data_IF_258215340919
#
_entry.id   IF_258215340919
#
_cell.length_a   1.000
_cell.length_b   1.000
_cell.length_c   1.000
_cell.angle_alpha   90.00
_cell.angle_beta   90.00
_cell.angle_gamma   90.00
#
_symmetry.space_group_name_H-M   'P 1'
#
loop_
_entity.id
_entity.type
_entity.pdbx_description
1 polymer ?
#
# COMPACT_ATOMS: atom_id res chain seq x y z
N UNK A 1 23.06 10.78 -5.55
CA UNK A 1 22.35 9.53 -6.20
C UNK A 1 20.89 10.26 -7.25
N UNK A 2 20.78 10.23 -7.98
CA UNK A 2 19.50 10.75 -8.93
C UNK A 2 18.21 10.45 -8.24
N UNK A 3 16.70 10.68 -8.49
CA UNK A 3 15.96 10.17 -8.41
C UNK A 3 15.54 8.82 -8.99
N UNK A 4 15.67 8.60 -10.04
CA UNK A 4 15.47 7.91 -10.71
C UNK A 4 16.63 6.40 -10.36
N UNK A 5 17.84 6.63 -10.17
CA UNK A 5 19.10 5.85 -9.50
C UNK A 5 18.84 4.96 -8.34
N UNK A 6 17.73 5.69 -7.45
CA UNK A 6 17.23 5.29 -6.15
C UNK A 6 16.08 4.40 -6.32
N UNK A 7 14.99 4.73 -7.72
CA UNK A 7 13.84 4.03 -7.64
C UNK A 7 14.52 2.81 -8.32
N UNK A 8 15.47 2.82 -9.24
CA UNK A 8 16.09 1.47 -9.76
C UNK A 8 16.70 0.71 -8.30
N UNK A 9 17.12 1.23 -7.47
CA UNK A 9 17.92 0.29 -6.68
C UNK A 9 16.71 -0.02 -6.03
N UNK A 10 15.98 0.50 -5.08
CA UNK A 10 14.95 -0.30 -4.61
C UNK A 10 13.91 -0.91 -5.37
N UNK A 11 13.48 -0.68 -6.66
CA UNK A 11 13.07 -2.23 -7.42
C UNK A 11 13.70 -3.58 -7.11
N UNK A 12 14.94 -3.08 -7.83
CA UNK A 12 15.64 -4.53 -7.58
C UNK A 12 15.81 -5.34 -6.21
N UNK A 13 15.61 -4.38 -5.19
CA UNK A 13 15.69 -4.95 -4.13
C UNK A 13 14.56 -6.04 -3.70
N UNK A 14 13.15 -5.30 -4.14
CA UNK A 14 11.33 -5.65 -4.26
C UNK A 14 11.63 -6.99 -5.19
N UNK A 15 12.13 -7.14 -6.34
CA UNK A 15 12.60 -8.16 -7.11
C UNK A 15 13.23 -9.12 -6.75
N UNK A 16 14.09 -8.92 -5.82
CA UNK A 16 15.56 -10.15 -5.12
C UNK A 16 14.73 -10.41 -4.23
N UNK A 17 13.80 -10.04 -3.11
CA UNK A 17 13.09 -10.66 -2.44
C UNK A 17 12.14 -11.04 -2.83
N UNK A 18 11.64 -10.78 -3.75
CA UNK A 18 10.19 -11.40 -4.22
C UNK A 18 10.60 -12.94 -4.98
N UNK A 19 11.30 -12.55 -5.17
CA UNK A 19 12.03 -13.94 -5.99
C UNK A 19 12.69 -15.51 -5.24
N UNK A 20 13.47 -14.50 -4.14
CA UNK A 20 14.24 -15.17 -3.11
C UNK A 20 13.19 -16.20 -1.97
N UNK A 21 12.04 -15.05 -1.64
CA UNK A 21 11.04 -15.89 -0.58
C UNK A 21 9.67 -16.72 -1.27
N UNK A 22 9.28 -16.48 -2.60
CA UNK A 22 8.51 -16.68 -3.66
C UNK A 22 7.08 -16.21 -3.06
N UNK A 23 6.00 -17.00 -3.98
CA UNK A 23 4.56 -16.32 -3.57
C UNK A 23 3.91 -16.33 -2.17
N UNK A 24 3.86 -17.97 -1.99
CA UNK A 24 3.38 -18.13 -0.56
C UNK A 24 3.67 -17.63 0.72
N UNK A 25 4.58 -17.51 0.83
CA UNK A 25 5.54 -16.73 1.94
C UNK A 25 4.93 -15.03 1.79
N UNK A 26 5.45 -14.42 0.78
CA UNK A 26 5.11 -13.36 0.21
C UNK A 26 3.56 -12.79 0.69
N UNK A 27 2.75 -13.92 0.45
CA UNK A 27 1.52 -13.65 0.82
C UNK A 27 0.99 -13.78 2.58
N UNK A 28 1.42 -14.42 2.79
CA UNK A 28 1.53 -14.68 4.81
C UNK A 28 2.19 -13.25 5.03
N UNK A 29 3.16 -12.57 4.37
CA UNK A 29 3.98 -11.89 5.20
C UNK A 29 3.08 -10.78 4.76
N UNK A 30 2.75 -10.28 3.79
CA UNK A 30 2.00 -9.54 3.20
C UNK A 30 0.57 -9.02 3.92
N UNK A 31 0.29 -10.12 4.90
CA UNK A 31 -1.01 -10.95 5.54
C UNK A 31 -0.95 -9.81 6.87
N UNK A 32 0.76 -10.33 7.46
CA UNK A 32 1.06 -9.90 8.10
C UNK A 32 1.22 -8.71 8.57
N UNK A 33 1.78 -7.68 7.73
CA UNK A 33 2.28 -6.32 7.82
C UNK A 33 0.99 -5.53 8.08
N UNK A 34 0.02 -6.12 6.96
CA UNK A 34 -1.60 -5.59 6.77
C UNK A 34 -2.41 -5.56 8.42
N UNK A 35 -1.86 -6.60 9.01
CA UNK A 35 -2.46 -6.53 10.19
C UNK A 35 -2.18 -5.63 11.14
N UNK A 36 -0.55 -5.70 11.54
CA UNK A 36 0.08 -4.65 11.95
C UNK A 36 -0.53 -3.63 11.75
N UNK A 37 -0.36 -3.04 10.75
CA UNK A 37 -0.61 -1.58 10.11
C UNK A 37 -1.77 -1.51 10.77
N UNK A 38 -2.90 -2.57 10.64
CA UNK A 38 -4.61 -2.34 11.22
C UNK A 38 -4.69 -1.94 12.75
N UNK A 39 -3.63 -2.65 13.73
CA UNK A 39 -4.08 -2.64 14.85
C UNK A 39 -2.87 -1.15 15.06
N UNK A 40 -2.44 -0.33 14.23
CA UNK A 40 -2.01 1.08 14.85
C UNK A 40 -2.80 1.84 14.10
N UNK A 41 -3.50 1.29 13.39
CA UNK A 41 -4.73 2.82 12.59
C UNK A 41 -5.64 2.34 13.87
N UNK A 42 -6.11 1.22 14.27
CA UNK A 42 -7.02 1.29 15.30
C UNK A 42 -7.12 1.23 16.79
N UNK A 43 -6.26 1.82 16.90
CA UNK A 43 -5.67 2.60 18.07
C UNK A 43 -6.16 3.90 18.22
N UNK A 44 -7.26 4.43 18.44
CA UNK A 44 -7.88 5.61 19.19
C UNK A 44 -7.80 6.37 20.48
N UNK A 45 -6.62 5.44 21.61
CA UNK A 45 -6.66 5.56 22.86
C UNK A 45 -4.96 6.37 22.58
N UNK A 46 -4.06 6.64 21.59
CA UNK A 46 -2.87 7.00 21.82
C UNK A 46 -3.02 8.03 20.91
N UNK A 47 -2.01 9.44 21.26
CA UNK A 47 -2.15 10.40 20.39
C UNK A 47 -1.48 10.32 19.06
N UNK A 48 -1.77 10.64 18.03
CA UNK A 48 -1.27 10.52 16.75
C UNK A 48 0.57 10.57 16.89
N UNK A 49 0.76 11.53 17.16
CA UNK A 49 2.44 11.69 17.37
C UNK A 49 3.30 11.02 18.12
N UNK A 50 2.86 10.69 18.54
CA UNK A 50 3.44 8.97 19.14
C UNK A 50 3.61 7.77 18.76
N UNK A 51 2.59 7.39 17.70
CA UNK A 51 2.63 6.58 16.98
C UNK A 51 3.34 6.77 15.58
N UNK A 52 3.32 7.98 14.97
CA UNK A 52 3.85 8.39 13.71
C UNK A 52 4.81 8.14 13.11
N UNK A 53 5.96 7.80 14.20
CA UNK A 53 7.19 6.71 13.82
C UNK A 53 6.67 5.18 12.83
N UNK A 54 6.06 4.48 13.83
CA UNK A 54 5.59 3.05 13.80
C UNK A 54 4.38 2.94 12.61
N UNK A 55 3.22 4.31 12.47
CA UNK A 55 2.74 3.74 11.24
C UNK A 55 3.61 4.28 10.06
N UNK A 56 4.33 4.80 10.03
CA UNK A 56 5.26 4.71 8.91
C UNK A 56 6.32 3.78 8.39
N UNK A 57 6.66 2.98 9.25
CA UNK A 57 7.40 1.69 9.42
C UNK A 57 6.39 1.07 8.27
N UNK A 58 5.55 0.51 9.30
CA UNK A 58 4.12 -0.61 8.99
C UNK A 58 3.50 0.25 7.56
N UNK A 59 3.32 1.32 7.22
CA UNK A 59 2.77 1.81 5.85
C UNK A 59 4.11 1.46 4.66
N UNK A 60 5.16 1.75 4.98
CA UNK A 60 7.16 1.35 4.03
C UNK A 60 6.11 -0.62 3.73
N UNK A 61 6.32 -0.88 4.83
CA UNK A 61 6.10 -2.61 4.76
C UNK A 61 5.17 -2.99 4.18
N UNK A 62 3.99 -2.71 4.46
CA UNK A 62 2.79 -2.89 3.40
C UNK A 62 3.10 -2.36 2.01
N UNK A 63 3.69 -1.22 1.75
CA UNK A 63 3.89 -0.38 0.47
C UNK A 63 4.86 -1.89 0.15
N UNK A 64 6.09 -2.02 0.47
CA UNK A 64 6.83 -3.11 0.17
C UNK A 64 6.53 -4.61 -0.79
N UNK A 65 5.42 -4.92 0.52
CA UNK A 65 5.06 -6.51 0.34
C UNK A 65 3.89 -6.01 -0.97
N UNK A 66 2.84 -5.16 -1.12
CA UNK A 66 2.03 -4.83 -1.94
C UNK A 66 2.69 -5.08 -3.00
N UNK A 67 3.96 -4.38 -3.70
CA UNK A 67 5.12 -4.34 -4.76
C UNK A 67 5.12 -5.70 -4.96
N UNK A 68 5.96 -6.61 -3.99
CA UNK A 68 6.58 -7.58 -4.49
C UNK A 68 5.51 -8.93 -4.27
N UNK A 69 3.96 -8.71 -4.41
CA UNK A 69 2.87 -9.42 -4.78
C UNK A 69 2.67 -9.21 -6.51
N UNK A 70 2.55 -7.84 -6.32
CA UNK A 70 2.40 -7.34 -7.87
C UNK A 70 3.18 -8.18 -8.83
N UNK A 71 4.77 -7.98 -8.25
CA UNK A 71 5.78 -8.31 -9.16
C UNK A 71 5.97 -9.91 -9.48
N UNK A 72 5.49 -10.65 -8.09
CA UNK A 72 5.27 -12.03 -8.15
C UNK A 72 3.89 -12.25 -9.19
N UNK A 73 3.17 -11.97 -9.31
CA UNK A 73 2.11 -11.99 -10.14
C UNK A 73 2.13 -11.43 -11.79
N UNK A 74 3.21 -10.80 -12.08
CA UNK A 74 3.07 -10.19 -12.98
C UNK A 74 2.17 -9.48 -13.51
N UNK A 75 1.52 -8.18 -12.61
CA UNK A 75 0.20 -7.28 -12.94
C UNK A 75 0.46 -6.08 -12.09
N UNK A 76 2.15 -5.63 -12.32
CA UNK A 76 2.05 -4.25 -11.72
C UNK A 76 1.41 -3.20 -12.38
N UNK A 77 1.59 -3.41 -13.99
CA UNK A 77 1.23 -2.27 -14.84
C UNK A 77 -0.73 -2.80 -14.39
N UNK A 78 -0.96 -3.77 -14.66
CA UNK A 78 -2.69 -3.38 -14.52
C UNK A 78 -3.18 -3.28 -13.08
N UNK A 79 -1.83 -3.31 -12.15
CA UNK A 79 -2.52 -2.91 -10.70
C UNK A 79 -2.22 -1.29 -10.44
N UNK A 80 -1.36 -0.74 -10.86
CA UNK A 80 -1.22 0.44 -11.25
C UNK A 80 -2.51 1.27 -12.16
N UNK A 81 -2.46 0.90 -13.34
CA UNK A 81 -3.74 1.33 -13.89
C UNK A 81 -5.33 1.52 -13.65
N UNK A 82 -5.33 -0.01 -12.91
CA UNK A 82 -6.73 0.01 -12.05
C UNK A 82 -6.73 0.92 -10.41
N UNK A 83 -5.97 1.01 -10.27
CA UNK A 83 -5.57 2.29 -8.60
C UNK A 83 -6.28 3.74 -9.17
N UNK A 84 -5.46 3.60 -10.95
CA UNK A 84 -5.78 5.39 -11.34
C UNK A 84 -7.01 5.22 -11.66
N UNK A 85 -7.79 4.46 -12.33
CA UNK A 85 -9.04 4.72 -12.57
C UNK A 85 -9.96 4.37 -11.21
N UNK A 86 -9.60 3.96 -10.37
CA UNK A 86 -10.43 4.14 -9.05
C UNK A 86 -10.39 5.43 -8.83
N UNK A 87 -9.37 6.09 -8.68
CA UNK A 87 -8.93 7.69 -8.13
C UNK A 87 -9.62 8.56 -8.99
N UNK A 88 -9.95 8.61 -10.03
CA UNK A 88 -10.65 9.16 -11.07
C UNK A 88 -11.76 9.27 -10.52
N UNK A 89 -12.60 8.17 -10.52
CA UNK A 89 -14.24 7.51 -9.62
C UNK A 89 -14.28 8.54 -8.72
N UNK A 90 -13.38 7.70 -7.83
CA UNK A 90 -13.45 8.65 -6.63
C UNK A 90 -13.76 10.37 -6.57
N UNK A 91 -12.77 11.27 -7.38
CA UNK A 91 -12.93 12.18 -7.81
C UNK A 91 -14.36 12.21 -8.27
N UNK A 92 -14.60 12.36 -9.44
CA UNK A 92 -16.04 12.30 -9.46
C UNK A 92 -17.05 12.31 -8.82
N UNK A 93 -17.17 11.44 -7.68
CA UNK A 93 -17.73 11.16 -6.80
C UNK A 93 -17.64 12.21 -5.77
N UNK A 94 -16.58 12.65 -5.49
CA UNK A 94 -16.56 13.70 -4.75
C UNK A 94 -17.17 15.10 -5.27
N UNK A 95 -16.92 15.59 -6.34
CA UNK A 95 -17.86 16.21 -7.19
C UNK A 95 -19.12 16.68 -7.77
N UNK A 96 -19.60 14.86 -8.13
CA UNK A 96 -21.21 15.13 -8.09
C UNK A 96 -21.89 15.33 -6.81
N UNK A 97 -21.16 15.17 -5.30
CA UNK A 97 -22.03 14.70 -4.01
C UNK A 97 -22.29 13.67 -3.60
N UNK A 98 -21.57 12.70 -4.36
CA UNK A 98 -22.34 11.18 -4.09
C UNK A 98 -22.07 10.78 -2.51
N UNK A 99 -20.77 11.71 -1.51
CA UNK A 99 -21.20 11.36 -0.49
C UNK A 99 -21.81 11.71 0.41
N UNK A 100 -22.29 13.20 0.05
CA UNK A 100 -23.13 14.20 0.72
C UNK A 100 -24.54 13.12 1.04
N UNK A 101 -25.38 12.76 -0.09
CA UNK A 101 -26.41 12.26 -0.23
C UNK A 101 -26.49 10.81 0.22
N UNK A 102 -25.18 10.18 0.77
CA UNK A 102 -25.26 9.13 1.76
C UNK A 102 -25.02 9.19 3.00
N UNK A 103 -24.93 10.44 3.64
CA UNK A 103 -24.66 10.65 5.17
C UNK A 103 -25.98 10.95 6.07
N UNK A 104 -26.83 10.68 5.11
CA UNK A 104 -28.57 11.35 5.69
C UNK A 104 -29.55 10.46 5.30
N UNK A 105 -29.07 9.07 5.02
CA UNK A 105 -29.48 7.81 4.77
C UNK A 105 -29.70 6.56 5.96
#
# INVERSE_FOLDING_TARGET
MSQEAYQNSHYDRLCAAAKHFGLDAQKQKTKEEMDELAELLGDYSVPDRALRAARIEELADVYNMLDQLCILWDCEDEVRDTAERKMERTMERIASGYYEGKANG
#
